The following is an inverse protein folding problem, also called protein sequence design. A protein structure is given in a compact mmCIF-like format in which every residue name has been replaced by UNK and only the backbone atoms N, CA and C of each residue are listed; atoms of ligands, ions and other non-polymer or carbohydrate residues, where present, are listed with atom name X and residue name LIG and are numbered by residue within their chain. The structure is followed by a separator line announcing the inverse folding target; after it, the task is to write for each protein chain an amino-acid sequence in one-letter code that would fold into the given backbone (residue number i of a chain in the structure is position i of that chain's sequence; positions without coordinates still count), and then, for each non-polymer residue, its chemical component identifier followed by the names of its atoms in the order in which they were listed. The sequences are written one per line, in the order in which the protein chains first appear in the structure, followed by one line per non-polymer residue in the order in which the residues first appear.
data_IF_313304663000
#
_entry.id   IF_313304663000
#
_cell.length_a   1.000
_cell.length_b   1.000
_cell.length_c   1.000
_cell.angle_alpha   90.00
_cell.angle_beta   90.00
_cell.angle_gamma   90.00
#
_symmetry.space_group_name_H-M   'P 1'
#
loop_
_entity.id
_entity.type
_entity.pdbx_description
1 polymer ?
#
# COMPACT_ATOMS: atom_id res chain seq x y z
N UNK A 1 -12.65 15.28 -22.91
CA UNK A 1 -11.89 14.58 -22.81
C UNK A 1 -11.59 15.19 -21.15
N UNK A 2 -11.79 14.68 -20.31
CA UNK A 2 -11.94 15.13 -18.81
C UNK A 2 -10.65 14.13 -18.30
N UNK A 3 -9.40 14.92 -18.92
CA UNK A 3 -8.10 14.51 -17.71
C UNK A 3 -8.60 13.73 -16.09
N UNK A 4 -8.29 12.50 -16.34
CA UNK A 4 -8.64 11.75 -14.69
C UNK A 4 -7.27 12.55 -14.03
N UNK A 5 -7.25 13.70 -13.10
CA UNK A 5 -6.47 14.08 -11.99
C UNK A 5 -6.36 12.90 -11.19
N UNK A 6 -5.42 11.91 -11.28
CA UNK A 6 -4.91 11.20 -9.82
C UNK A 6 -4.21 12.07 -8.88
N UNK A 7 -5.46 12.46 -8.03
CA UNK A 7 -5.35 12.97 -6.52
C UNK A 7 -4.39 11.68 -6.10
N UNK A 8 -2.97 12.60 -5.84
CA UNK A 8 -2.04 11.23 -5.62
C UNK A 8 -2.49 11.45 -3.99
N UNK A 9 -2.95 10.18 -4.23
CA UNK A 9 -3.81 9.50 -2.41
C UNK A 9 -2.17 9.49 -1.64
N UNK A 10 -1.98 10.34 -0.93
CA UNK A 10 -0.87 10.19 0.02
C UNK A 10 -1.48 9.73 1.05
N UNK A 11 -0.84 8.23 1.09
CA UNK A 11 -1.06 7.73 2.28
C UNK A 11 0.20 8.18 3.39
N UNK A 12 -0.75 7.79 4.70
CA UNK A 12 0.17 8.54 6.00
C UNK A 12 1.46 7.77 6.18
N UNK A 13 2.41 8.13 6.61
CA UNK A 13 3.47 7.01 6.81
C UNK A 13 3.22 6.20 7.74
N UNK A 14 2.36 6.60 9.25
CA UNK A 14 1.17 5.19 10.25
C UNK A 14 0.83 4.02 9.09
N UNK A 15 -0.16 4.71 8.28
CA UNK A 15 -1.03 3.58 7.47
C UNK A 15 0.07 2.90 6.86
N UNK A 16 1.42 3.55 5.55
CA UNK A 16 2.48 2.79 5.43
C UNK A 16 2.84 1.80 6.39
N UNK A 17 3.48 1.92 7.36
CA UNK A 17 3.78 1.15 8.60
C UNK A 17 3.21 0.11 8.57
N UNK A 18 1.62 0.01 8.97
CA UNK A 18 0.44 -0.90 9.70
C UNK A 18 0.97 -1.60 8.14
N UNK A 19 0.69 -1.26 7.18
CA UNK A 19 0.33 -2.22 5.69
C UNK A 19 1.81 -2.95 5.38
N UNK A 20 2.79 -2.48 5.97
CA UNK A 20 4.40 -3.13 5.86
C UNK A 20 4.29 -4.37 7.07
N UNK A 21 4.26 -3.99 8.10
CA UNK A 21 3.97 -4.97 9.24
C UNK A 21 2.95 -6.08 9.04
N UNK A 22 1.51 -5.50 8.58
CA UNK A 22 0.76 -6.92 8.11
C UNK A 22 1.71 -8.29 7.14
N UNK A 23 2.34 -7.72 6.36
CA UNK A 23 3.13 -8.43 4.89
C UNK A 23 4.38 -9.09 6.08
N UNK A 24 5.19 -8.34 6.57
CA UNK A 24 6.43 -8.66 7.03
C UNK A 24 6.21 -9.57 8.37
N UNK A 25 5.33 -9.14 9.46
CA UNK A 25 5.06 -10.09 10.66
C UNK A 25 4.63 -10.72 10.97
N UNK A 26 2.69 -10.58 10.02
CA UNK A 26 2.13 -11.53 9.81
C UNK A 26 2.70 -12.45 8.54
N UNK A 27 3.50 -12.46 7.54
CA UNK A 27 3.94 -13.07 6.13
C UNK A 27 2.42 -12.69 5.55
N UNK A 28 1.73 -12.19 5.56
CA UNK A 28 0.31 -11.89 4.31
C UNK A 28 1.09 -11.60 3.24
N UNK A 29 -0.20 -11.96 2.30
CA UNK A 29 0.54 -11.47 0.57
C UNK A 29 -0.10 -10.19 0.71
N UNK A 30 1.16 -8.85 -0.08
CA UNK A 30 0.92 -8.21 -0.37
C UNK A 30 -0.60 -7.83 -1.06
N UNK A 31 -0.94 -8.74 -1.87
CA UNK A 31 -2.29 -8.57 -2.77
C UNK A 31 -3.76 -8.98 -1.45
N UNK A 32 -3.68 -9.42 -0.74
CA UNK A 32 -4.64 -9.86 0.25
C UNK A 32 -4.65 -7.85 1.39
N UNK A 33 -3.43 -8.07 1.68
CA UNK A 33 -3.18 -6.49 2.24
C UNK A 33 -3.48 -5.41 1.26
N UNK A 34 -3.65 -5.03 0.26
CA UNK A 34 -3.73 -4.64 -0.53
C UNK A 34 -5.27 -4.46 -1.08
N UNK A 35 -6.03 -5.78 -0.95
CA UNK A 35 -7.09 -5.58 -0.79
C UNK A 35 -8.01 -4.75 0.22
N UNK A 36 -7.53 -5.14 1.53
CA UNK A 36 -7.96 -4.93 2.86
C UNK A 36 -7.82 -3.75 2.58
N UNK A 37 -6.51 -2.63 2.79
CA UNK A 37 -6.70 -1.86 3.13
C UNK A 37 -6.70 -0.63 2.05
N UNK A 38 -6.92 -1.22 0.71
CA UNK A 38 -7.06 -0.01 -0.61
C UNK A 38 -5.72 0.25 -1.34
N UNK A 39 -4.59 0.14 -0.57
CA UNK A 39 -3.28 0.54 -1.34
C UNK A 39 -3.44 -0.29 -2.51
N UNK A 40 -2.64 -0.03 -3.90
CA UNK A 40 -2.27 -0.50 -4.65
C UNK A 40 -1.34 -1.47 -4.35
N UNK A 41 -1.41 -2.83 -4.70
CA UNK A 41 -0.71 -4.07 -4.47
C UNK A 41 1.00 -3.77 -4.92
N UNK A 42 1.10 -3.15 -6.23
CA UNK A 42 2.62 -2.72 -6.82
C UNK A 42 2.89 -1.55 -5.75
N UNK A 43 2.63 -0.68 -5.41
CA UNK A 43 2.62 0.30 -4.24
C UNK A 43 3.10 -0.11 -3.04
N UNK A 44 2.57 -1.24 -2.70
CA UNK A 44 2.70 -1.81 -1.05
C UNK A 44 4.18 -2.57 -1.49
N UNK A 45 4.18 -3.38 -2.39
CA UNK A 45 5.61 -4.18 -2.79
C UNK A 45 6.83 -2.95 -2.72
N UNK A 46 6.19 -1.98 -3.10
CA UNK A 46 7.64 -0.56 -3.16
C UNK A 46 7.79 -0.26 -1.78
N UNK A 47 6.74 0.16 -0.84
CA UNK A 47 6.57 0.29 0.28
C UNK A 47 7.87 -0.74 1.33
N UNK A 48 7.83 -2.13 1.07
CA UNK A 48 8.37 -3.32 1.40
C UNK A 48 9.59 -3.03 1.15
N UNK A 49 10.03 -2.99 0.33
CA UNK A 49 11.13 -2.97 -0.52
C UNK A 49 12.27 -1.68 -0.10
N UNK A 50 10.86 -0.42 0.87
CA UNK A 50 12.21 0.60 1.21
C UNK A 50 12.19 0.85 2.38
N UNK A 51 11.23 -0.61 3.53
CA UNK A 51 11.14 -0.75 4.71
C UNK A 51 12.35 -1.65 5.03
#
# INVERSE_FOLDING_TARGET
MTQRKQTKRRFSPEFKLEAIEQVVKYQQSAVEVAHTLEPDPSQLRKWIRQY
#
